data_IF_977587541378
#
_entry.id   IF_977587541378
#
_cell.length_a   1.000
_cell.length_b   1.000
_cell.length_c   1.000
_cell.angle_alpha   90.00
_cell.angle_beta   90.00
_cell.angle_gamma   90.00
#
_symmetry.space_group_name_H-M   'P 1'
#
loop_
_entity.id
_entity.type
_entity.pdbx_description
1 polymer ?
#
# COMPACT_ATOMS: atom_id res chain seq x y z
N UNK A 1 11.59 66.55 15.40
CA UNK A 1 11.98 65.29 15.69
C UNK A 1 10.86 64.79 15.39
N UNK A 2 10.23 64.06 14.05
CA UNK A 2 9.72 62.81 14.09
C UNK A 2 9.44 62.02 12.09
N UNK A 3 9.78 60.90 12.84
CA UNK A 3 9.99 60.22 11.30
C UNK A 3 8.39 59.50 11.19
N UNK A 4 8.40 59.42 9.91
CA UNK A 4 7.17 58.87 9.42
C UNK A 4 8.23 57.52 8.60
N UNK A 5 7.90 56.82 8.76
CA UNK A 5 8.29 55.23 8.46
C UNK A 5 7.36 54.86 7.16
N UNK A 6 8.18 54.82 5.83
CA UNK A 6 7.58 53.90 4.84
C UNK A 6 7.45 52.70 5.40
N UNK A 7 6.46 52.23 5.26
CA UNK A 7 6.03 50.75 5.78
C UNK A 7 5.86 49.97 4.19
N UNK A 8 6.97 49.39 3.76
CA UNK A 8 7.36 48.10 2.61
C UNK A 8 5.93 46.62 2.73
N UNK A 9 5.40 46.88 2.40
CA UNK A 9 3.75 45.69 2.03
C UNK A 9 4.93 44.65 1.39
N UNK A 10 5.65 43.58 1.75
CA UNK A 10 6.28 42.58 1.22
C UNK A 10 4.99 41.76 1.05
N UNK A 11 4.48 41.73 -0.44
CA UNK A 11 4.03 40.24 -0.44
C UNK A 11 4.54 39.31 -1.03
N UNK A 12 4.33 38.32 0.17
CA UNK A 12 5.36 37.24 -0.04
C UNK A 12 3.95 36.23 -0.61
N UNK A 13 4.15 35.51 -1.95
CA UNK A 13 3.58 34.59 -2.72
C UNK A 13 4.22 33.12 -1.97
N UNK A 14 3.43 32.85 -1.45
CA UNK A 14 3.23 31.53 -1.12
C UNK A 14 2.94 30.46 -1.78
N UNK A 15 4.34 29.98 -2.43
CA UNK A 15 4.27 28.56 -3.38
C UNK A 15 3.76 27.63 -3.35
N UNK A 16 2.10 27.19 -3.22
CA UNK A 16 1.78 26.23 -2.89
C UNK A 16 2.13 25.15 -3.49
N UNK A 17 2.80 24.22 -2.66
CA UNK A 17 3.24 22.88 -3.16
C UNK A 17 2.18 21.79 -3.68
N UNK A 18 2.41 21.37 -4.70
CA UNK A 18 1.31 20.95 -5.46
C UNK A 18 0.56 19.68 -4.41
N UNK A 19 -0.47 19.80 -4.44
CA UNK A 19 -1.18 18.97 -3.51
C UNK A 19 -1.37 17.47 -4.25
N UNK A 20 -0.18 16.97 -4.61
CA UNK A 20 -0.18 15.57 -5.37
C UNK A 20 0.60 14.56 -4.01
N UNK A 21 0.21 14.63 -2.49
CA UNK A 21 0.85 14.36 -1.52
C UNK A 21 -0.19 14.04 -0.50
N UNK A 22 -1.51 14.04 -1.03
CA UNK A 22 -2.37 14.24 0.11
C UNK A 22 -3.41 12.22 -0.38
N UNK A 23 -3.14 11.13 0.69
CA UNK A 23 -4.11 10.24 0.53
C UNK A 23 -4.44 9.54 -0.47
N UNK A 24 -3.87 9.69 -1.85
CA UNK A 24 -4.18 8.56 -3.06
C UNK A 24 -4.94 7.17 -2.56
N UNK A 25 -5.07 6.74 -1.45
CA UNK A 25 -5.30 5.50 -1.42
C UNK A 25 -6.92 5.38 -0.68
N UNK A 26 -8.02 5.30 -1.61
CA UNK A 26 -9.10 5.28 -1.65
C UNK A 26 -9.48 4.03 -0.64
N UNK A 27 -11.14 3.99 -0.62
CA UNK A 27 -11.79 2.62 0.20
C UNK A 27 -10.83 1.69 0.01
N UNK A 28 -10.05 1.20 -1.37
CA UNK A 28 -9.51 0.07 -1.15
C UNK A 28 -8.51 0.47 -0.05
N UNK A 29 -7.21 0.94 -0.07
CA UNK A 29 -6.22 0.85 0.03
C UNK A 29 -6.79 0.87 2.20
N UNK A 30 -7.66 1.64 2.68
CA UNK A 30 -8.12 1.63 3.64
C UNK A 30 -8.12 0.38 4.29
N UNK A 31 -9.64 -0.45 3.57
CA UNK A 31 -10.03 -1.58 3.72
C UNK A 31 -9.09 -2.76 3.86
N UNK A 32 -8.29 -2.66 3.09
CA UNK A 32 -6.96 -3.44 2.77
C UNK A 32 -5.94 -3.50 3.85
N UNK A 33 -5.28 -2.12 4.11
CA UNK A 33 -4.76 -1.47 5.40
C UNK A 33 -4.83 -2.82 6.79
N UNK A 34 -6.73 -2.68 6.89
CA UNK A 34 -7.28 -2.94 8.17
C UNK A 34 -7.31 -4.11 8.04
N UNK A 35 -7.78 -5.01 7.03
CA UNK A 35 -7.38 -6.25 6.93
C UNK A 35 -5.87 -7.40 6.95
N UNK A 36 -4.80 -6.35 6.48
CA UNK A 36 -3.27 -6.67 6.80
C UNK A 36 -3.61 -6.55 8.07
N UNK A 37 -4.27 -5.41 8.66
CA UNK A 37 -4.17 -5.61 10.14
C UNK A 37 -4.22 -6.72 11.25
N UNK A 38 -5.03 -7.24 10.76
CA UNK A 38 -5.85 -8.17 11.24
C UNK A 38 -5.02 -9.64 11.49
N UNK A 39 -4.46 -10.01 10.16
CA UNK A 39 -3.82 -11.27 9.38
C UNK A 39 -2.23 -11.19 10.46
N UNK A 40 -1.84 -9.68 10.28
CA UNK A 40 -0.26 -9.82 10.48
C UNK A 40 -0.70 -9.36 12.24
N UNK A 41 -1.56 -10.12 13.25
CA UNK A 41 -1.43 -9.52 14.42
C UNK A 41 -2.06 -11.40 14.22
N UNK A 42 -3.10 -11.99 13.91
CA UNK A 42 -2.87 -13.69 14.20
C UNK A 42 -1.71 -14.46 13.44
N UNK A 43 -1.09 -14.34 12.18
CA UNK A 43 0.05 -14.55 12.15
C UNK A 43 1.30 -14.52 12.82
N UNK A 44 1.54 -13.39 13.29
CA UNK A 44 2.42 -13.36 14.41
C UNK A 44 2.18 -14.23 15.99
N UNK A 45 0.81 -14.08 16.15
CA UNK A 45 0.49 -15.31 17.80
C UNK A 45 0.41 -16.91 16.85
N UNK A 46 0.48 -16.98 15.28
CA UNK A 46 0.51 -18.40 15.06
C UNK A 46 1.60 -19.16 14.36
N UNK A 47 2.69 -18.61 14.17
CA UNK A 47 3.36 -18.73 13.46
C UNK A 47 4.83 -17.73 13.10
N UNK A 48 5.80 -18.28 14.03
CA UNK A 48 6.97 -16.82 13.79
C UNK A 48 8.00 -17.12 12.36
N UNK A 49 7.91 -18.24 11.97
CA UNK A 49 8.52 -18.38 10.58
C UNK A 49 8.34 -17.39 9.46
N UNK A 50 6.46 -16.84 9.38
CA UNK A 50 6.70 -15.84 8.56
C UNK A 50 6.96 -14.74 8.34
N UNK A 51 8.35 -14.14 8.10
CA UNK A 51 9.01 -12.84 7.73
C UNK A 51 7.65 -11.64 7.27
N UNK A 52 6.90 -11.85 6.48
CA UNK A 52 6.16 -10.76 6.00
C UNK A 52 4.81 -11.09 4.84
N UNK A 53 3.72 -10.46 5.06
CA UNK A 53 2.69 -10.67 4.86
C UNK A 53 2.45 -9.65 3.64
N UNK A 54 1.84 -9.95 2.51
CA UNK A 54 1.36 -9.14 1.39
C UNK A 54 -0.19 -9.03 1.03
N UNK A 55 -0.41 -8.08 1.16
CA UNK A 55 -2.47 -8.37 0.36
C UNK A 55 -2.37 -7.43 -1.09
N UNK A 56 -2.46 -7.92 -1.90
CA UNK A 56 -3.20 -7.12 -3.35
C UNK A 56 -4.00 -6.41 -3.05
N UNK A 57 -3.93 -5.25 -3.60
CA UNK A 57 -5.62 -4.35 -3.69
C UNK A 57 -5.80 -4.50 -4.70
N UNK A 58 -6.17 -3.11 -5.33
CA UNK A 58 -6.69 -2.35 -6.78
C UNK A 58 -5.84 -3.67 -7.32
N UNK A 59 -6.33 -4.19 -9.14
CA UNK A 59 -8.01 -4.26 -9.09
C UNK A 59 -7.75 -5.80 -8.85
N UNK A 60 -7.07 -6.43 -7.84
CA UNK A 60 -7.75 -8.07 -7.12
C UNK A 60 -7.91 -7.75 -5.95
N UNK A 61 -8.69 -6.74 -5.74
CA UNK A 61 -9.68 -6.39 -4.26
C UNK A 61 -10.93 -6.41 -5.10
N UNK A 62 -12.04 -6.88 -4.19
CA UNK A 62 -13.52 -6.84 -3.89
C UNK A 62 -13.82 -6.35 -2.80
N UNK A 63 -14.44 -5.65 -2.76
CA UNK A 63 -15.06 -4.41 -1.37
C UNK A 63 -16.63 -4.27 -1.49
N UNK A 64 -17.11 -5.41 -1.23
CA UNK A 64 -18.82 -5.50 -0.68
C UNK A 64 -19.24 -4.67 0.60
N UNK A 65 -20.46 -4.01 0.53
CA UNK A 65 -20.93 -4.13 1.53
C UNK A 65 -22.38 -4.81 1.76
N UNK A 66 -22.27 -5.51 3.37
CA UNK A 66 -22.79 -6.51 3.50
C UNK A 66 -23.81 -6.34 4.82
N UNK A 67 -25.09 -6.60 5.00
CA UNK A 67 -25.92 -6.49 6.15
C UNK A 67 -26.10 -7.82 7.02
N UNK A 68 -24.27 -8.30 7.00
CA UNK A 68 -24.57 -9.65 7.57
C UNK A 68 -23.83 -9.85 9.55
N UNK A 69 -23.45 -10.94 10.16
CA UNK A 69 -23.30 -10.66 11.54
C UNK A 69 -21.85 -12.31 11.48
N UNK A 70 -21.03 -11.72 12.56
CA UNK A 70 -19.87 -12.79 12.92
C UNK A 70 -20.31 -12.78 14.54
N UNK A 71 -21.04 -14.34 14.92
CA UNK A 71 -21.38 -14.05 15.87
C UNK A 71 -22.44 -12.90 16.51
N UNK A 72 -22.45 -12.36 17.62
CA UNK A 72 -22.90 -11.30 17.87
C UNK A 72 -22.62 -10.14 17.19
N UNK A 73 -21.74 -9.89 16.28
CA UNK A 73 -21.06 -8.58 15.81
C UNK A 73 -21.46 -8.05 14.48
N UNK A 74 -22.20 -6.98 14.44
CA UNK A 74 -22.54 -7.14 12.79
C UNK A 74 -21.41 -6.86 12.18
N UNK A 75 -21.54 -7.41 10.63
CA UNK A 75 -20.35 -6.92 9.72
C UNK A 75 -21.48 -5.64 8.81
N UNK A 76 -20.39 -4.93 8.53
CA UNK A 76 -20.99 -3.58 7.26
C UNK A 76 -20.12 -4.00 5.81
N UNK A 77 -19.10 -5.12 5.58
CA UNK A 77 -18.24 -4.87 4.57
C UNK A 77 -17.47 -6.03 4.97
N UNK A 78 -17.29 -6.68 3.30
CA UNK A 78 -16.62 -7.50 3.09
C UNK A 78 -15.70 -7.81 2.13
N UNK A 79 -14.67 -7.97 2.57
CA UNK A 79 -13.12 -7.50 1.41
C UNK A 79 -12.62 -8.86 1.10
N UNK A 80 -12.57 -9.37 -0.25
CA UNK A 80 -11.88 -10.30 -0.76
C UNK A 80 -10.91 -10.29 -1.63
N UNK A 81 -10.00 -10.93 -1.49
CA UNK A 81 -8.76 -10.39 -2.50
C UNK A 81 -7.65 -12.01 -2.15
N UNK A 82 -6.52 -11.21 -3.13
CA UNK A 82 -5.30 -12.53 -3.10
C UNK A 82 -4.21 -11.74 -2.22
N UNK A 83 -3.07 -12.67 -1.91
CA UNK A 83 -2.10 -12.06 -0.92
C UNK A 83 -1.02 -13.21 -1.14
N UNK A 84 0.23 -13.10 -0.46
CA UNK A 84 0.79 -13.77 0.00
C UNK A 84 1.74 -14.22 1.15
N UNK A 85 1.83 -15.08 1.81
CA UNK A 85 2.89 -15.21 2.70
C UNK A 85 4.44 -15.45 2.00
N UNK A 86 5.28 -14.12 2.88
CA UNK A 86 6.59 -14.78 2.53
C UNK A 86 7.45 -14.94 3.32
N UNK A 87 7.55 -16.49 3.20
CA UNK A 87 8.73 -16.63 4.32
C UNK A 87 10.29 -16.54 3.85
N UNK A 88 10.95 -16.24 5.70
CA UNK A 88 12.35 -15.67 5.65
C UNK A 88 13.28 -16.70 4.40
N UNK A 89 12.91 -17.81 3.99
CA UNK A 89 13.68 -18.21 2.70
C UNK A 89 13.75 -17.81 1.77
N UNK A 90 12.59 -16.98 1.28
CA UNK A 90 12.11 -15.93 0.63
C UNK A 90 11.13 -16.94 -0.71
N UNK A 91 10.42 -18.08 0.10
CA UNK A 91 9.90 -18.44 -0.62
C UNK A 91 8.17 -17.73 -0.59
N UNK A 92 7.67 -17.70 -1.27
CA UNK A 92 6.12 -16.76 -1.34
C UNK A 92 4.70 -17.75 -1.83
N UNK A 93 4.17 -18.16 -0.74
CA UNK A 93 3.16 -18.76 -0.90
C UNK A 93 2.14 -17.90 -0.75
N UNK A 94 0.99 -17.92 -2.30
CA UNK A 94 -0.36 -17.32 -2.56
C UNK A 94 -1.12 -17.72 -2.16
N UNK A 95 -2.25 -16.86 -1.28
CA UNK A 95 -3.58 -17.61 -0.81
C UNK A 95 -4.69 -16.34 -1.88
N UNK A 96 -5.88 -16.97 -1.32
CA UNK A 96 -7.27 -15.56 -1.36
C UNK A 96 -7.40 -15.93 -0.16
N UNK A 97 -7.98 -14.31 0.14
CA UNK A 97 -8.22 -14.15 1.91
C UNK A 97 -9.77 -13.54 1.64
N UNK A 98 -10.68 -13.98 2.90
CA UNK A 98 -12.03 -12.92 2.75
C UNK A 98 -11.32 -12.35 4.58
N UNK A 99 -11.89 -11.11 4.64
CA UNK A 99 -11.80 -10.42 5.49
C UNK A 99 -13.18 -9.65 5.97
N UNK A 100 -13.26 -9.23 6.75
CA UNK A 100 -14.75 -8.64 7.43
C UNK A 100 -14.75 -7.77 7.86
N UNK A 101 -15.24 -7.13 7.94
CA UNK A 101 -15.05 -5.24 8.86
C UNK A 101 -16.42 -4.94 9.32
N UNK A 102 -16.58 -4.23 10.38
CA UNK A 102 -17.19 -3.55 11.43
C UNK A 102 -17.77 -2.88 10.95
N UNK A 103 -18.74 -2.06 11.73
CA UNK A 103 -19.67 -0.66 10.66
C UNK A 103 -18.57 0.63 11.47
N UNK A 104 -17.49 0.30 11.96
CA UNK A 104 -16.11 1.60 12.49
C UNK A 104 -15.32 1.14 11.42
N UNK A 105 -15.32 0.32 10.17
CA UNK A 105 -13.98 -0.31 9.52
C UNK A 105 -13.49 -0.90 10.20
N UNK A 106 -13.45 -1.66 11.15
CA UNK A 106 -12.12 -2.23 12.34
C UNK A 106 -12.65 -4.17 12.10
N UNK A 107 -11.16 -4.92 11.65
CA UNK A 107 -10.96 -6.14 10.70
C UNK A 107 -11.64 -7.12 11.75
N UNK A 108 -12.62 -7.65 11.64
CA UNK A 108 -13.41 -8.59 13.18
C UNK A 108 -12.17 -10.05 12.38
N UNK A 109 -12.32 -10.09 11.43
CA UNK A 109 -12.24 -12.05 10.99
C UNK A 109 -11.63 -11.89 10.03
N UNK A 110 -10.33 -12.32 9.52
CA UNK A 110 -9.62 -13.02 8.00
C UNK A 110 -9.11 -14.54 8.07
N UNK A 111 -10.01 -14.66 6.64
CA UNK A 111 -9.59 -16.17 6.36
C UNK A 111 -8.51 -16.11 5.34
N UNK A 112 -7.29 -17.00 5.32
CA UNK A 112 -6.41 -16.93 4.59
C UNK A 112 -7.09 -18.68 3.66
N UNK A 113 -7.10 -18.57 2.23
CA UNK A 113 -7.24 -20.40 2.04
C UNK A 113 -5.69 -20.45 0.70
N UNK A 114 -4.60 -21.30 1.05
CA UNK A 114 -3.80 -21.22 0.15
C UNK A 114 -4.53 -21.91 -1.14
N UNK A 115 -3.71 -21.35 -2.20
CA UNK A 115 -4.14 -22.22 -3.49
C UNK A 115 -3.68 -22.97 -3.64
N UNK A 116 -5.14 -24.50 -4.21
CA UNK A 116 -4.65 -25.69 -4.51
C UNK A 116 -4.70 -25.69 -5.93
N UNK A 117 -3.39 -25.63 -6.31
CA UNK A 117 -3.26 -26.01 -7.70
C UNK A 117 -3.23 -27.20 -8.31
N UNK A 118 -3.13 -28.05 -7.15
CA UNK A 118 -3.57 -29.50 -8.01
C UNK A 118 -5.15 -29.79 -8.65
N UNK A 119 -5.99 -28.70 -7.99
CA UNK A 119 -7.27 -28.65 -8.05
C UNK A 119 -7.77 -28.05 -9.28
N UNK A 120 -6.63 -27.09 -10.02
CA UNK A 120 -6.76 -26.05 -10.63
C UNK A 120 -7.21 -24.77 -10.46
N UNK A 121 -7.21 -24.38 -8.90
CA UNK A 121 -6.97 -22.99 -8.51
C UNK A 121 -5.29 -22.60 -8.58
N UNK A 122 -5.25 -21.09 -9.24
CA UNK A 122 -4.82 -20.57 -9.76
C UNK A 122 -4.79 -19.48 -9.73
N UNK A 123 -3.77 -18.13 -9.29
CA UNK A 123 -4.25 -16.66 -9.60
C UNK A 123 -4.28 -16.57 -10.86
N UNK A 124 -5.40 -15.75 -11.51
CA UNK A 124 -5.68 -14.63 -12.36
C UNK A 124 -4.21 -14.37 -13.41
N UNK A 125 -4.09 -14.60 -14.46
CA UNK A 125 -2.98 -13.99 -15.61
C UNK A 125 -2.34 -12.44 -14.89
N UNK A 126 -1.35 -12.51 -14.47
CA UNK A 126 -0.71 -10.81 -14.50
C UNK A 126 0.49 -10.72 -15.03
N UNK A 127 0.78 -9.55 -15.52
CA UNK A 127 2.20 -8.99 -15.61
C UNK A 127 2.35 -8.53 -13.86
N UNK A 128 3.77 -8.83 -13.41
CA UNK A 128 4.23 -9.06 -12.15
C UNK A 128 5.06 -8.00 -11.98
N UNK A 129 5.10 -6.81 -11.33
CA UNK A 129 6.26 -5.97 -11.40
C UNK A 129 6.64 -6.17 -9.58
N UNK A 130 7.98 -6.64 -9.89
CA UNK A 130 8.67 -6.83 -8.48
C UNK A 130 9.48 -5.73 -8.07
N UNK A 131 9.70 -5.67 -6.69
CA UNK A 131 10.56 -4.63 -6.38
C UNK A 131 10.97 -4.92 -4.53
N UNK A 132 11.53 -3.87 -3.93
CA UNK A 132 11.99 -3.74 -2.97
C UNK A 132 12.02 -2.54 -2.33
N UNK A 133 11.61 -2.15 -1.50
CA UNK A 133 11.58 -0.52 -0.33
C UNK A 133 12.79 -0.93 0.57
N UNK A 134 13.75 0.21 0.60
CA UNK A 134 14.56 0.38 1.90
C UNK A 134 13.98 1.61 2.83
N UNK A 135 14.85 2.02 3.41
CA UNK A 135 14.76 3.16 4.27
C UNK A 135 15.68 3.61 5.02
N UNK A 136 16.29 4.13 5.64
CA UNK A 136 17.42 4.65 6.62
C UNK A 136 17.16 3.77 7.78
N UNK A 137 18.46 2.69 7.70
CA UNK A 137 18.61 1.80 8.53
C UNK A 137 18.80 1.60 10.11
N UNK A 138 19.36 3.28 10.33
CA UNK A 138 19.34 3.78 11.70
C UNK A 138 17.99 3.48 12.36
N UNK A 139 16.91 3.41 12.18
CA UNK A 139 15.44 3.82 13.16
C UNK A 139 15.10 2.06 13.18
N UNK A 140 14.28 1.66 14.39
CA UNK A 140 13.82 0.70 14.56
C UNK A 140 12.25 0.93 13.95
N UNK A 141 11.33 0.42 12.89
CA UNK A 141 10.53 0.58 12.84
C UNK A 141 9.61 0.20 13.80
N UNK A 142 8.52 1.31 14.21
CA UNK A 142 7.17 0.69 15.23
C UNK A 142 6.60 -0.08 14.81
N UNK A 143 6.58 -1.27 15.59
CA UNK A 143 5.41 -2.71 15.56
C UNK A 143 3.93 -1.85 14.75
N UNK A 144 3.53 -2.74 13.58
CA UNK A 144 2.11 -2.05 12.94
C UNK A 144 2.59 -1.40 11.81
N UNK A 145 3.75 -1.18 11.18
CA UNK A 145 4.22 -0.42 10.11
C UNK A 145 3.83 -1.38 9.36
N UNK A 146 3.32 -0.57 7.67
CA UNK A 146 3.22 -1.10 6.44
C UNK A 146 3.97 -0.26 5.43
N UNK A 147 4.38 -1.16 4.33
CA UNK A 147 4.65 -0.80 3.19
C UNK A 147 3.54 -0.72 2.64
N UNK A 148 2.87 0.07 1.76
CA UNK A 148 1.71 0.68 1.10
C UNK A 148 2.32 0.82 -0.46
N UNK A 149 2.52 0.18 -1.57
CA UNK A 149 3.25 -0.11 -2.79
C UNK A 149 1.88 0.60 -3.83
N UNK A 150 1.72 2.03 -4.42
CA UNK A 150 0.90 2.25 -5.35
C UNK A 150 2.01 1.84 -7.09
N UNK A 151 0.92 1.57 -7.79
CA UNK A 151 1.01 1.77 -9.49
C UNK A 151 0.15 2.45 -10.00
N UNK A 152 0.82 3.93 -10.18
CA UNK A 152 0.29 5.41 -10.75
C UNK A 152 0.06 5.32 -12.21
N UNK A 153 -1.13 5.64 -13.03
CA UNK A 153 -0.95 6.24 -14.35
C UNK A 153 -1.54 7.83 -14.00
N UNK A 154 -0.56 8.65 -14.54
CA UNK A 154 -0.23 9.87 -14.03
C UNK A 154 -0.47 10.53 -15.89
N UNK A 155 -0.84 9.86 -16.88
CA UNK A 155 -1.20 10.47 -17.98
C UNK A 155 -2.38 11.57 -17.69
N UNK A 156 -3.20 11.88 -16.69
CA UNK A 156 -3.73 13.26 -16.88
C UNK A 156 -3.37 14.17 -15.57
N UNK A 157 -3.07 15.27 -16.42
CA UNK A 157 -2.79 15.99 -15.29
C UNK A 157 -3.59 16.64 -13.78
N UNK A 158 -4.48 16.06 -13.94
CA UNK A 158 -5.47 16.84 -12.88
C UNK A 158 -5.68 15.65 -11.62
N UNK A 159 -5.28 14.35 -11.88
CA UNK A 159 -5.58 12.51 -11.22
C UNK A 159 -5.05 11.67 -11.46
N UNK A 160 -3.90 11.68 -10.92
CA UNK A 160 -3.12 10.10 -11.03
C UNK A 160 -4.38 9.10 -10.44
N UNK A 161 -4.28 7.97 -11.04
CA UNK A 161 -5.25 7.04 -10.53
C UNK A 161 -4.47 5.48 -10.48
N UNK A 162 -4.80 5.03 -9.18
CA UNK A 162 -4.26 3.76 -8.56
C UNK A 162 -4.71 2.86 -9.47
N UNK A 163 -3.40 1.85 -10.19
CA UNK A 163 -3.90 0.93 -11.15
C UNK A 163 -3.16 -0.40 -10.68
N UNK A 164 -2.51 -0.53 -9.73
CA UNK A 164 -2.26 -1.38 -9.15
C UNK A 164 -1.50 -1.38 -7.37
N UNK A 165 -2.02 -1.93 -6.40
CA UNK A 165 -1.63 -1.40 -5.25
C UNK A 165 -1.48 -2.85 -4.58
N UNK A 166 -0.10 -2.78 -3.50
CA UNK A 166 0.00 -3.66 -2.50
C UNK A 166 0.14 -3.39 -0.96
N UNK A 167 -0.01 -3.48 -0.44
CA UNK A 167 -0.39 -3.43 1.33
C UNK A 167 0.83 -4.36 2.24
N UNK A 168 2.08 -4.64 2.48
CA UNK A 168 2.52 -5.32 3.20
C UNK A 168 3.07 -4.96 4.61
N UNK A 169 2.77 -6.12 5.06
CA UNK A 169 3.39 -5.87 6.49
C UNK A 169 4.69 -6.85 6.58
N UNK A 170 5.75 -6.42 6.65
CA UNK A 170 6.76 -6.88 7.13
C UNK A 170 7.47 -7.12 8.89
N UNK A 171 7.83 -8.40 9.45
CA UNK A 171 8.73 -8.30 10.70
C UNK A 171 10.14 -7.63 10.22
N UNK A 172 10.43 -6.88 10.23
CA UNK A 172 11.56 -6.20 10.44
C UNK A 172 12.62 -6.52 9.82
N UNK A 173 12.35 -7.02 8.09
CA UNK A 173 13.55 -7.29 6.96
C UNK A 173 13.02 -6.52 6.17
N UNK A 174 14.75 -5.58 5.95
CA UNK A 174 14.93 -4.57 4.54
C UNK A 174 16.19 -5.21 3.99
N UNK A 175 16.24 -5.13 2.62
CA UNK A 175 14.80 -4.27 2.17
C UNK A 175 13.49 -5.21 2.00
N UNK A 176 12.13 -4.31 2.14
CA UNK A 176 11.12 -4.63 2.07
C UNK A 176 10.81 -5.02 0.71
N UNK A 177 10.60 -6.70 0.26
CA UNK A 177 9.90 -6.59 -0.74
C UNK A 177 8.71 -6.47 -1.00
N UNK A 178 8.06 -5.89 -1.94
CA UNK A 178 6.69 -5.96 -2.43
C UNK A 178 6.95 -6.34 -4.02
N UNK A 179 5.01 -6.37 -4.51
CA UNK A 179 4.90 -6.92 -5.86
C UNK A 179 3.51 -6.72 -6.20
N UNK A 180 3.59 -5.40 -7.69
CA UNK A 180 2.35 -4.98 -7.51
C UNK A 180 2.11 -6.26 -9.01
N UNK A 181 0.70 -6.82 -9.13
CA UNK A 181 0.12 -7.18 -10.24
C UNK A 181 -1.23 -6.28 -10.81
N UNK A 182 -0.44 -6.48 -12.26
CA UNK A 182 -1.56 -5.85 -13.02
C UNK A 182 -1.98 -7.06 -13.48
N UNK A 183 -3.80 -6.95 -14.23
CA UNK A 183 -4.29 -7.90 -15.50
C UNK A 183 -3.44 -7.68 -16.46
N UNK A 184 -3.40 -9.14 -16.70
CA UNK A 184 -2.33 -9.45 -18.38
C UNK A 184 -2.82 -8.35 -19.77
N UNK A 185 -4.18 -8.66 -19.74
CA UNK A 185 -4.73 -7.69 -20.66
C UNK A 185 -4.68 -5.87 -20.82
N UNK A 186 -3.65 -5.51 -19.39
CA UNK A 186 -3.37 -4.14 -19.04
C UNK A 186 -2.80 -3.72 -20.52
N UNK A 187 -3.23 -3.06 -21.32
CA UNK A 187 -2.14 -1.99 -22.25
C UNK A 187 -1.78 -1.11 -21.35
N UNK A 188 -0.13 -1.20 -21.48
CA UNK A 188 0.83 -0.80 -21.09
C UNK A 188 1.20 0.27 -21.52
N UNK A 189 0.95 0.77 -23.16
CA UNK A 189 1.29 1.54 -24.01
C UNK A 189 0.70 2.72 -24.18
N UNK A 190 1.80 3.85 -24.31
CA UNK A 190 1.87 4.96 -24.18
C UNK A 190 1.30 5.60 -22.84
N UNK A 191 1.55 4.78 -21.92
CA UNK A 191 0.79 5.33 -20.50
C UNK A 191 1.98 6.05 -19.91
N UNK A 192 1.19 6.52 -19.28
CA UNK A 192 2.81 7.64 -18.36
C UNK A 192 2.11 7.17 -16.75
N UNK A 193 3.52 6.04 -16.55
CA UNK A 193 3.43 5.59 -15.24
C UNK A 193 4.19 5.81 -14.21
N UNK A 194 3.80 5.99 -12.99
CA UNK A 194 4.76 6.26 -11.91
C UNK A 194 4.62 5.43 -10.39
N UNK A 195 5.46 4.91 -9.70
CA UNK A 195 5.51 4.39 -8.26
C UNK A 195 5.60 5.32 -7.21
N UNK A 196 4.54 5.15 -6.28
CA UNK A 196 4.09 5.43 -5.16
C UNK A 196 4.51 4.48 -4.10
N UNK A 197 5.27 5.23 -2.90
CA UNK A 197 5.59 4.43 -2.01
C UNK A 197 5.88 4.70 -0.60
N UNK A 198 5.27 4.65 0.55
CA UNK A 198 4.92 4.46 1.71
C UNK A 198 5.23 4.22 2.94
N UNK A 199 5.89 3.93 4.00
CA UNK A 199 5.57 2.97 5.51
C UNK A 199 4.93 3.88 6.13
N UNK A 200 3.30 3.55 6.37
CA UNK A 200 2.30 3.98 7.61
C UNK A 200 2.31 2.93 8.52
N UNK A 201 1.66 3.98 9.39
CA UNK A 201 1.04 3.71 11.11
C UNK A 201 0.68 4.39 11.38
N UNK A 202 -0.61 3.73 11.37
CA UNK A 202 -1.92 4.48 12.18
C UNK A 202 -2.83 5.18 10.87
N UNK A 203 -2.77 5.22 9.98
CA UNK A 203 -2.70 6.15 8.85
C UNK A 203 -1.82 7.09 8.55
N UNK A 204 -0.63 7.20 9.35
CA UNK A 204 0.05 8.26 8.94
C UNK A 204 1.47 7.85 7.99
N UNK A 205 2.15 8.51 7.18
CA UNK A 205 2.97 8.29 6.32
C UNK A 205 4.57 8.33 7.96
N UNK A 206 5.18 7.66 7.38
CA UNK A 206 6.03 7.70 8.67
C UNK A 206 7.60 7.87 7.58
N UNK A 207 7.43 7.50 6.27
CA UNK A 207 8.28 7.43 5.15
C UNK A 207 7.88 7.12 4.22
N UNK A 208 8.22 7.81 2.97
CA UNK A 208 7.89 7.60 1.60
C UNK A 208 8.78 8.30 0.63
N UNK A 209 8.63 7.87 -0.67
CA UNK A 209 8.96 8.66 -1.90
C UNK A 209 8.55 10.06 -2.17
N UNK A 210 9.98 10.62 -2.16
CA UNK A 210 9.67 12.37 -1.73
C UNK A 210 8.61 12.74 -3.02
N UNK A 211 8.43 12.31 -4.42
CA UNK A 211 8.12 12.32 -5.94
C UNK A 211 7.52 10.49 -6.07
N UNK A 212 6.49 10.41 -6.74
CA UNK A 212 6.24 9.58 -7.57
C UNK A 212 7.35 9.17 -8.55
N UNK A 213 7.88 8.13 -8.33
CA UNK A 213 8.69 7.68 -9.16
C UNK A 213 8.88 7.48 -10.71
N UNK A 214 8.78 8.05 -11.72
CA UNK A 214 8.06 7.74 -13.58
C UNK A 214 8.67 6.21 -13.52
N UNK A 215 8.49 5.43 -14.38
CA UNK A 215 8.47 4.67 -14.63
C UNK A 215 7.99 4.06 -15.94
N UNK A 216 9.28 3.40 -17.50
CA UNK A 216 8.44 3.00 -18.23
C UNK A 216 7.87 1.34 -18.15
N UNK A 217 7.83 0.84 -19.38
CA UNK A 217 6.88 -0.48 -19.16
C UNK A 217 8.62 -1.47 -19.44
N UNK A 218 9.42 -0.89 -19.92
CA UNK A 218 10.85 -1.45 -19.74
C UNK A 218 11.22 -1.60 -18.51
N UNK A 219 11.38 -0.89 -17.47
CA UNK A 219 11.74 -0.89 -16.59
C UNK A 219 10.75 -2.07 -15.03
N UNK A 220 9.03 -2.19 -15.63
CA UNK A 220 8.42 -3.14 -15.32
C UNK A 220 8.90 -4.31 -15.41
N UNK A 221 9.82 -4.78 -16.51
CA UNK A 221 10.45 -5.93 -16.57
C UNK A 221 11.94 -6.50 -15.45
N UNK A 222 12.12 -5.59 -14.96
CA UNK A 222 13.51 -5.95 -13.75
C UNK A 222 12.97 -5.70 -12.19
N UNK A 223 13.62 -5.82 -12.11
CA UNK A 223 13.38 -5.43 -9.99
C UNK A 223 13.25 -4.05 -9.82
N UNK A 224 12.75 -3.48 -9.39
CA UNK A 224 12.62 -2.10 -8.94
C UNK A 224 12.89 -1.87 -7.63
N UNK A 225 13.76 -1.43 -7.12
CA UNK A 225 15.11 -0.65 -5.64
C UNK A 225 14.31 0.64 -5.59
N UNK A 226 13.71 0.87 -4.57
CA UNK A 226 12.76 2.21 -3.98
C UNK A 226 13.91 2.65 -2.92
N UNK A 227 13.89 3.48 -2.57
CA UNK A 227 14.52 4.39 -0.93
C UNK A 227 13.50 5.12 -0.53
N UNK A 228 12.89 4.83 0.31
CA UNK A 228 12.26 6.36 1.43
C UNK A 228 12.78 6.65 2.09
N UNK A 229 12.35 8.15 2.09
CA UNK A 229 12.96 9.30 3.04
C UNK A 229 11.67 9.65 4.23
N UNK A 230 12.19 10.04 5.38
CA UNK A 230 11.66 10.23 6.65
C UNK A 230 10.79 11.21 6.37
N UNK A 231 9.45 11.53 6.29
CA UNK A 231 8.39 12.51 6.33
C UNK A 231 8.90 13.67 7.52
N UNK A 232 9.16 14.80 6.84
CA UNK A 232 9.28 15.83 7.91
C UNK A 232 7.90 16.33 8.56
N UNK A 233 7.91 16.55 9.72
CA UNK A 233 6.92 16.27 10.87
C UNK A 233 6.44 18.33 10.51
N UNK A 234 5.90 18.71 9.51
CA UNK A 234 5.19 19.87 9.74
C UNK A 234 4.94 20.82 11.12
N UNK A 235 5.63 20.95 11.40
CA UNK A 235 5.21 21.72 12.77
C UNK A 235 4.39 22.54 12.63
N UNK A 236 3.42 22.75 12.86
CA UNK A 236 1.85 23.69 12.88
C UNK A 236 1.77 23.96 14.52
#
# INVERSE_FOLDING_TARGET
MYLHKLATVLLAFGLAAPALARDEGGISSLAISRCAGKVGIDTRQSDAAFGLIALDGIPWVTIERTEESVGTQPITTTVTGMGAFHRRNGTSIPFRFTCVLDARGEALMFHASPLMRNLGDSLPPATVVVGSASYPERMVLPKGVELRVQLLDIGKPSTAQVIAEQVVRSGWQVPIPFTLRLPKDWSLEDRKLAIAARLVLAHRSLFELTEPRPITAADLRKPIELTLEKVESSNH
#
